data_IF_595164122519
#
_entry.id   IF_595164122519
#
_cell.length_a   1.000
_cell.length_b   1.000
_cell.length_c   1.000
_cell.angle_alpha   90.00
_cell.angle_beta   90.00
_cell.angle_gamma   90.00
#
_symmetry.space_group_name_H-M   'P 1'
#
loop_
_entity.id
_entity.type
_entity.pdbx_description
1 polymer ?
#
# COMPACT_ATOMS: atom_id res chain seq x y z
N UNK A 1 -16.40 -41.12 10.24
CA UNK A 1 -15.16 -41.72 10.17
C UNK A 1 -14.11 -41.07 9.47
N UNK A 2 -13.11 -40.47 9.16
CA UNK A 2 -12.58 -39.62 8.57
C UNK A 2 -11.43 -40.09 8.06
N UNK A 3 -10.63 -39.29 7.12
CA UNK A 3 -9.54 -39.30 6.60
C UNK A 3 -9.24 -37.79 7.10
N UNK A 4 -7.48 -37.64 7.29
CA UNK A 4 -6.98 -36.50 7.93
C UNK A 4 -6.66 -35.95 7.14
N UNK A 5 -6.01 -34.60 7.40
CA UNK A 5 -5.67 -33.17 7.04
C UNK A 5 -3.70 -33.66 6.79
N UNK A 6 -3.17 -33.20 5.39
CA UNK A 6 -1.73 -33.25 5.26
C UNK A 6 -0.88 -31.82 6.40
N UNK A 7 -0.03 -32.57 6.97
CA UNK A 7 0.62 -31.98 7.95
C UNK A 7 1.64 -31.16 8.05
N UNK A 8 1.84 -30.07 8.53
CA UNK A 8 3.73 -29.12 8.73
C UNK A 8 4.49 -29.99 9.19
N UNK A 9 5.55 -30.07 8.22
CA UNK A 9 6.85 -29.94 8.93
C UNK A 9 7.63 -30.40 7.64
N UNK A 10 8.44 -29.64 7.61
CA UNK A 10 10.18 -29.06 7.58
C UNK A 10 10.85 -28.11 6.59
N UNK A 11 11.41 -27.46 6.84
CA UNK A 11 12.85 -27.04 8.61
C UNK A 11 12.93 -25.39 7.94
N UNK A 12 13.17 -25.02 9.61
CA UNK A 12 13.89 -23.95 9.87
C UNK A 12 15.18 -23.53 9.34
N UNK A 13 15.71 -22.67 9.30
CA UNK A 13 17.50 -22.04 9.16
C UNK A 13 18.04 -21.51 7.60
N UNK A 14 18.20 -19.80 7.41
CA UNK A 14 18.76 -18.76 8.13
C UNK A 14 20.31 -19.09 8.43
N UNK A 15 21.21 -17.97 7.99
CA UNK A 15 22.61 -17.82 7.49
C UNK A 15 23.39 -19.09 7.14
N UNK A 16 24.99 -17.92 6.42
CA UNK A 16 25.69 -17.25 6.99
C UNK A 16 26.21 -17.05 5.43
N UNK A 17 27.42 -15.75 5.86
CA UNK A 17 27.80 -15.07 4.31
C UNK A 17 30.02 -15.89 3.87
N UNK A 18 30.09 -15.46 3.16
CA UNK A 18 31.34 -16.07 2.45
C UNK A 18 33.20 -16.06 3.53
N UNK A 19 33.98 -16.27 2.58
CA UNK A 19 34.73 -15.69 1.71
C UNK A 19 35.38 -16.48 0.46
N UNK A 20 36.38 -16.26 -0.66
CA UNK A 20 38.00 -16.26 -0.62
C UNK A 20 38.57 -15.46 -1.67
N UNK A 21 39.39 -14.90 -2.01
CA UNK A 21 40.25 -13.60 -2.77
C UNK A 21 41.21 -14.48 -3.93
N UNK A 22 41.85 -14.07 -4.86
CA UNK A 22 43.49 -14.25 -5.19
C UNK A 22 43.15 -15.14 -7.10
N UNK A 23 43.39 -14.18 -7.56
CA UNK A 23 44.86 -14.32 -8.24
C UNK A 23 45.63 -13.46 -9.44
N UNK A 24 46.39 -12.10 -9.02
CA UNK A 24 47.10 -12.02 -10.15
C UNK A 24 47.31 -11.47 -11.89
N UNK A 25 47.85 -11.00 -12.51
CA UNK A 25 48.56 -10.76 -13.82
C UNK A 25 50.06 -10.96 -13.57
N UNK A 26 50.85 -10.60 -14.03
CA UNK A 26 50.94 -9.73 -15.84
C UNK A 26 51.93 -10.28 -16.83
N UNK A 27 52.15 -9.43 -17.75
CA UNK A 27 53.47 -9.28 -18.53
C UNK A 27 53.63 -10.27 -20.26
N UNK A 28 54.12 -9.78 -21.11
CA UNK A 28 54.23 -9.84 -22.46
C UNK A 28 54.57 -8.30 -23.32
N UNK A 29 55.80 -8.78 -23.59
CA UNK A 29 56.58 -7.46 -24.31
C UNK A 29 57.52 -8.23 -25.50
N UNK A 30 57.97 -7.37 -26.62
CA UNK A 30 57.92 -6.53 -27.27
C UNK A 30 57.32 -6.34 -28.75
N UNK A 31 57.66 -5.63 -29.31
CA UNK A 31 58.11 -5.20 -31.04
C UNK A 31 58.33 -3.60 -31.58
N UNK A 32 59.05 -2.90 -31.93
CA UNK A 32 58.07 -1.65 -32.62
C UNK A 32 59.31 -1.57 -34.07
N UNK A 33 58.54 -1.56 -35.49
CA UNK A 33 59.38 -1.29 -36.27
C UNK A 33 58.29 -0.11 -37.35
N UNK A 34 59.15 0.53 -37.65
CA UNK A 34 59.13 1.59 -38.55
C UNK A 34 58.40 1.96 -39.77
N UNK A 35 57.34 3.14 -40.00
CA UNK A 35 57.34 4.36 -40.76
C UNK A 35 58.08 3.60 -42.11
N UNK A 36 57.88 4.67 -43.27
CA UNK A 36 57.07 5.64 -43.67
C UNK A 36 56.08 5.46 -44.96
N UNK A 37 54.99 6.60 -44.80
CA UNK A 37 54.40 7.29 -45.85
C UNK A 37 54.10 6.73 -47.49
N UNK A 38 52.65 6.80 -47.65
CA UNK A 38 52.10 7.35 -48.97
C UNK A 38 50.54 7.23 -49.31
N UNK A 39 50.42 8.37 -50.22
CA UNK A 39 48.80 8.28 -50.20
C UNK A 39 47.48 8.51 -49.39
N UNK A 40 47.46 10.18 -49.11
CA UNK A 40 46.01 10.92 -49.79
C UNK A 40 44.66 10.66 -50.24
N UNK A 41 44.05 11.21 -49.95
CA UNK A 41 42.36 11.25 -49.88
C UNK A 41 41.51 9.94 -49.57
N UNK A 42 40.60 9.82 -48.87
CA UNK A 42 39.18 10.42 -49.08
C UNK A 42 38.56 10.92 -47.10
N UNK A 43 38.27 12.22 -47.37
CA UNK A 43 37.33 12.40 -46.49
C UNK A 43 36.28 11.50 -46.82
N UNK A 44 36.14 10.71 -46.12
CA UNK A 44 35.46 9.88 -45.43
C UNK A 44 34.18 10.34 -44.39
N UNK A 45 33.53 11.22 -45.38
CA UNK A 45 32.55 12.11 -44.45
C UNK A 45 31.22 11.10 -43.94
N UNK A 46 31.40 10.61 -42.82
CA UNK A 46 30.18 10.20 -42.12
C UNK A 46 28.78 10.94 -42.39
N UNK A 47 28.43 11.00 -43.58
CA UNK A 47 27.38 11.99 -43.64
C UNK A 47 26.00 10.99 -43.39
N UNK A 48 25.80 11.61 -41.76
CA UNK A 48 24.56 10.87 -41.19
C UNK A 48 22.94 10.74 -41.64
N UNK A 49 23.34 10.11 -42.71
CA UNK A 49 21.57 9.88 -42.81
C UNK A 49 20.99 8.57 -42.15
N UNK A 50 20.88 9.21 -40.75
CA UNK A 50 20.02 8.70 -39.90
C UNK A 50 18.72 8.02 -40.28
N UNK A 51 18.65 6.57 -40.16
CA UNK A 51 18.15 5.66 -41.08
C UNK A 51 16.51 6.39 -40.77
N UNK A 52 15.62 5.79 -41.59
CA UNK A 52 14.12 6.99 -41.37
C UNK A 52 13.41 5.63 -40.13
N UNK A 53 13.95 4.32 -40.19
CA UNK A 53 13.48 3.37 -39.29
C UNK A 53 14.08 3.97 -37.78
N UNK A 54 15.55 4.58 -37.58
CA UNK A 54 16.08 5.16 -36.28
C UNK A 54 15.10 6.77 -36.01
N UNK A 55 14.83 7.20 -37.11
CA UNK A 55 14.19 8.51 -36.86
C UNK A 55 12.81 8.18 -36.35
N UNK A 56 11.95 7.07 -36.92
CA UNK A 56 10.55 6.77 -36.46
C UNK A 56 10.72 5.93 -35.39
N UNK A 57 12.30 5.39 -34.72
CA UNK A 57 12.27 4.77 -33.72
C UNK A 57 12.24 5.35 -32.37
N UNK A 58 13.16 6.77 -32.61
CA UNK A 58 13.16 7.63 -31.40
C UNK A 58 11.78 8.74 -31.34
N UNK A 59 11.47 8.58 -32.60
CA UNK A 59 9.65 9.31 -32.40
C UNK A 59 8.87 8.72 -31.52
N UNK A 60 9.08 7.62 -31.65
CA UNK A 60 8.12 6.59 -31.04
C UNK A 60 8.40 6.34 -29.66
N UNK A 61 9.16 6.31 -29.26
CA UNK A 61 10.46 6.32 -28.07
C UNK A 61 10.28 7.52 -27.27
N UNK A 62 10.37 8.83 -27.71
CA UNK A 62 9.65 9.96 -27.37
C UNK A 62 8.24 10.00 -27.06
N UNK A 63 7.32 9.50 -27.95
CA UNK A 63 5.57 9.94 -28.11
C UNK A 63 5.56 8.40 -26.52
N UNK A 64 6.12 7.97 -26.52
CA UNK A 64 6.58 6.75 -25.40
C UNK A 64 6.60 7.53 -24.06
N UNK A 65 7.51 8.28 -24.13
CA UNK A 65 8.21 8.82 -22.54
C UNK A 65 6.82 9.85 -22.14
N UNK A 66 6.84 10.52 -23.58
CA UNK A 66 5.71 11.42 -23.14
C UNK A 66 4.43 11.45 -22.67
N UNK A 67 3.59 10.14 -22.88
CA UNK A 67 2.55 9.46 -22.37
C UNK A 67 2.58 8.98 -21.11
N UNK A 68 3.89 8.23 -20.41
CA UNK A 68 4.17 8.26 -19.71
C UNK A 68 4.56 9.36 -18.88
N UNK A 69 4.98 10.32 -18.99
CA UNK A 69 4.92 11.41 -17.77
C UNK A 69 3.64 12.25 -17.96
N UNK A 70 2.96 12.16 -19.15
CA UNK A 70 1.43 12.65 -18.85
C UNK A 70 0.30 11.74 -18.04
N UNK A 71 0.47 10.26 -18.36
CA UNK A 71 0.11 9.32 -17.28
C UNK A 71 0.13 9.47 -15.89
N UNK A 72 1.59 10.14 -15.39
CA UNK A 72 2.29 10.12 -14.25
C UNK A 72 1.29 11.29 -13.46
N UNK A 73 1.69 12.33 -14.30
CA UNK A 73 0.82 13.98 -13.72
C UNK A 73 -0.76 13.45 -13.65
N UNK A 74 -1.59 12.70 -14.64
CA UNK A 74 -3.12 12.26 -14.43
C UNK A 74 -3.14 11.41 -13.00
N UNK A 75 -2.72 10.46 -13.17
CA UNK A 75 -2.34 9.12 -12.00
C UNK A 75 -2.54 10.22 -10.47
N UNK A 76 -1.09 11.10 -10.24
CA UNK A 76 -0.46 11.86 -9.11
C UNK A 76 -2.16 12.90 -8.80
N UNK A 77 -2.60 13.31 -10.25
CA UNK A 77 -4.08 14.40 -9.92
C UNK A 77 -5.74 13.55 -9.42
N UNK A 78 -5.26 12.44 -9.92
CA UNK A 78 -6.59 10.96 -9.63
C UNK A 78 -6.36 10.63 -8.14
N UNK A 79 -5.26 10.81 -7.27
CA UNK A 79 -4.70 10.05 -6.14
C UNK A 79 -4.66 11.63 -5.35
N UNK A 80 -5.13 12.57 -6.07
CA UNK A 80 -5.31 13.96 -4.98
C UNK A 80 -6.40 14.39 -4.64
N UNK A 81 -7.30 14.03 -6.07
CA UNK A 81 -9.12 13.82 -6.01
C UNK A 81 -9.64 13.06 -5.55
N UNK A 82 -9.04 11.56 -5.14
CA UNK A 82 -9.53 10.41 -4.57
C UNK A 82 -9.50 10.71 -2.85
N UNK A 83 -8.25 11.45 -2.95
CA UNK A 83 -8.23 11.99 -1.31
C UNK A 83 -8.63 13.05 -0.48
N UNK A 84 -9.35 13.97 -1.78
CA UNK A 84 -10.29 15.20 -1.55
C UNK A 84 -11.12 14.50 -0.95
N UNK A 85 -12.02 13.82 -1.70
CA UNK A 85 -13.42 13.60 -1.81
C UNK A 85 -13.44 12.23 -0.81
N UNK A 86 -12.35 11.51 -0.52
CA UNK A 86 -12.31 10.51 0.84
C UNK A 86 -12.23 11.74 2.12
N UNK A 87 -11.81 12.69 1.94
CA UNK A 87 -11.55 13.53 3.52
C UNK A 87 -13.08 13.52 3.93
N UNK A 88 -13.38 13.04 4.91
CA UNK A 88 -14.57 12.90 6.17
C UNK A 88 -15.40 14.32 6.04
N UNK A 89 -16.39 14.25 6.24
CA UNK A 89 -17.04 15.83 6.31
C UNK A 89 -16.44 15.97 7.73
N UNK A 90 -15.68 17.26 8.34
CA UNK A 90 -14.86 17.68 9.18
C UNK A 90 -16.24 17.98 10.21
N UNK A 91 -17.43 18.47 9.76
CA UNK A 91 -18.26 18.18 10.25
C UNK A 91 -19.12 17.11 10.68
N UNK A 92 -18.99 17.09 12.35
CA UNK A 92 -20.02 15.97 12.88
C UNK A 92 -20.95 16.10 12.39
N UNK A 93 -21.86 14.43 12.53
CA UNK A 93 -23.54 14.69 12.42
C UNK A 93 -24.01 14.65 13.94
N UNK A 94 -25.51 15.56 13.81
CA UNK A 94 -26.10 16.17 14.79
C UNK A 94 -26.65 14.80 15.40
N UNK A 95 -26.50 13.62 15.15
CA UNK A 95 -26.78 12.34 16.07
C UNK A 95 -25.87 11.43 16.63
N UNK A 96 -24.97 12.20 17.14
CA UNK A 96 -23.38 11.53 17.28
C UNK A 96 -23.58 11.30 18.95
N UNK A 97 -23.22 10.56 19.80
CA UNK A 97 -23.67 9.91 21.07
C UNK A 97 -22.58 10.56 21.30
N UNK A 98 -22.22 11.21 22.86
CA UNK A 98 -21.24 11.66 23.68
C UNK A 98 -20.45 9.69 23.88
N UNK A 99 -19.55 10.01 23.52
CA UNK A 99 -18.11 9.07 23.81
C UNK A 99 -17.57 9.24 25.12
N UNK A 100 -16.82 8.22 25.87
CA UNK A 100 -17.23 6.30 25.78
C UNK A 100 -19.25 6.86 26.04
N UNK A 101 -19.39 5.72 25.10
CA UNK A 101 -21.25 5.12 25.52
C UNK A 101 -20.63 4.35 26.96
N UNK A 102 -21.75 5.08 27.90
CA UNK A 102 -21.77 4.25 29.37
C UNK A 102 -23.34 3.38 29.02
N UNK A 103 -24.02 3.29 28.37
CA UNK A 103 -25.30 2.75 28.53
C UNK A 103 -25.39 1.58 27.10
N UNK A 104 -25.81 0.31 27.51
CA UNK A 104 -25.83 -0.54 26.62
C UNK A 104 -27.26 -0.17 25.39
N UNK A 105 -28.02 0.51 26.02
CA UNK A 105 -29.36 0.66 24.99
C UNK A 105 -29.09 2.12 23.87
N UNK A 106 -28.47 2.84 24.69
CA UNK A 106 -27.73 3.83 23.52
C UNK A 106 -26.48 3.20 22.86
N UNK A 107 -25.57 2.20 23.03
CA UNK A 107 -25.12 1.61 22.08
C UNK A 107 -25.85 1.10 20.97
N UNK A 108 -26.51 0.15 21.11
CA UNK A 108 -27.61 -0.51 20.60
C UNK A 108 -28.05 0.53 19.56
N UNK A 109 -28.83 1.99 20.08
CA UNK A 109 -29.38 2.87 18.92
C UNK A 109 -28.07 3.27 18.27
N UNK A 110 -26.70 3.59 18.66
CA UNK A 110 -25.62 4.08 17.63
C UNK A 110 -25.23 2.88 16.73
N UNK A 111 -25.29 1.56 17.20
CA UNK A 111 -25.17 0.70 16.15
C UNK A 111 -26.49 0.48 15.07
N UNK A 112 -27.52 1.00 15.20
CA UNK A 112 -28.46 1.06 14.45
C UNK A 112 -28.64 2.08 13.47
N UNK A 113 -28.07 3.49 13.94
CA UNK A 113 -28.16 4.53 13.12
C UNK A 113 -26.97 4.33 12.31
N UNK A 114 -25.63 3.56 12.44
CA UNK A 114 -24.91 2.96 11.99
C UNK A 114 -25.21 1.95 10.75
N UNK A 115 -26.28 1.58 10.64
CA UNK A 115 -26.63 0.40 9.63
C UNK A 115 -27.62 1.44 8.80
N UNK A 116 -28.18 2.51 9.12
CA UNK A 116 -29.41 3.24 8.30
C UNK A 116 -28.22 4.37 7.35
N UNK A 117 -27.44 4.68 8.32
CA UNK A 117 -26.71 5.98 7.32
C UNK A 117 -25.16 5.81 7.44
N UNK A 118 -25.27 5.75 6.19
CA UNK A 118 -23.61 5.31 5.47
C UNK A 118 -22.59 6.45 5.70
N UNK A 119 -23.32 7.99 5.68
CA UNK A 119 -22.19 9.15 5.82
C UNK A 119 -21.70 8.86 7.32
N UNK A 120 -22.46 8.81 8.40
CA UNK A 120 -22.34 8.36 9.63
C UNK A 120 -21.19 7.20 9.28
N UNK A 121 -21.10 6.25 8.77
CA UNK A 121 -20.25 5.38 8.48
C UNK A 121 -19.12 5.72 8.64
N UNK A 122 -18.94 6.76 7.26
CA UNK A 122 -17.37 7.20 7.09
C UNK A 122 -17.09 7.92 7.59
N UNK A 123 -17.88 9.21 8.11
CA UNK A 123 -17.63 9.78 9.43
C UNK A 123 -16.86 9.13 10.16
N UNK A 124 -17.48 8.44 11.01
CA UNK A 124 -16.86 7.31 12.05
C UNK A 124 -15.59 6.17 11.70
N UNK A 125 -15.37 5.73 10.56
CA UNK A 125 -14.54 5.25 9.71
C UNK A 125 -13.04 6.34 9.74
N UNK A 126 -13.23 7.26 9.55
CA UNK A 126 -12.37 8.78 9.61
C UNK A 126 -12.15 8.81 10.97
N UNK A 127 -12.68 8.86 11.53
CA UNK A 127 -13.13 9.54 13.28
C UNK A 127 -11.91 8.47 14.26
N UNK A 128 -12.17 7.25 14.02
CA UNK A 128 -11.46 6.07 14.41
C UNK A 128 -9.99 5.90 13.98
N UNK A 129 -9.80 5.89 12.75
CA UNK A 129 -8.65 5.78 11.79
C UNK A 129 -7.66 6.94 12.13
N UNK A 130 -8.38 8.19 12.51
CA UNK A 130 -7.16 9.14 13.45
C UNK A 130 -7.17 8.60 14.92
N UNK A 131 -7.34 8.06 15.85
CA UNK A 131 -7.06 7.40 16.71
C UNK A 131 -5.93 6.69 16.42
N UNK A 132 -5.46 6.13 15.54
CA UNK A 132 -4.05 5.56 15.28
C UNK A 132 -3.84 4.38 15.82
N UNK A 133 -2.54 3.97 16.15
CA UNK A 133 -2.22 2.81 16.28
C UNK A 133 -0.59 2.20 15.89
N UNK A 134 0.09 1.52 16.28
CA UNK A 134 1.21 1.23 15.67
C UNK A 134 1.37 -0.37 15.27
N UNK A 135 -0.10 -0.90 15.81
CA UNK A 135 -0.63 -2.12 15.12
C UNK A 135 -2.28 -2.40 15.33
N UNK A 136 -2.81 -3.53 14.42
CA UNK A 136 -3.75 -3.56 14.29
C UNK A 136 -4.49 -3.65 15.72
N UNK A 137 -4.35 -4.21 16.66
CA UNK A 137 -4.51 -4.60 18.15
C UNK A 137 -4.73 -3.48 18.64
N UNK A 138 -3.13 -2.34 18.70
CA UNK A 138 -3.55 -1.25 19.02
C UNK A 138 -4.55 -0.73 18.95
N UNK A 139 -4.73 -0.35 17.50
CA UNK A 139 -6.03 0.31 16.88
C UNK A 139 -6.92 0.19 17.48
N UNK A 140 -7.77 -1.66 17.19
CA UNK A 140 -8.75 -1.50 17.51
C UNK A 140 -8.82 -1.55 19.17
N UNK A 141 -7.72 -1.62 19.81
CA UNK A 141 -8.22 -1.57 21.90
C UNK A 141 -8.25 -0.07 22.00
N UNK A 142 -7.68 0.68 20.84
CA UNK A 142 -8.04 2.29 20.81
C UNK A 142 -9.42 3.01 20.63
N UNK A 143 -9.63 2.11 19.50
CA UNK A 143 -11.10 2.38 19.09
C UNK A 143 -12.40 2.20 19.51
N UNK A 144 -12.20 1.13 20.60
CA UNK A 144 -12.90 0.34 21.33
C UNK A 144 -13.04 1.04 22.70
N UNK A 145 -12.40 1.44 23.79
CA UNK A 145 -11.86 2.86 24.55
C UNK A 145 -12.53 4.03 24.25
N UNK A 146 -12.73 4.74 23.17
CA UNK A 146 -13.12 5.72 22.81
C UNK A 146 -14.53 5.45 22.31
N UNK A 147 -14.84 4.05 22.00
CA UNK A 147 -16.57 4.40 21.44
C UNK A 147 -17.21 3.63 22.66
N UNK A 148 -16.84 3.12 23.61
CA UNK A 148 -17.57 2.40 24.70
C UNK A 148 -17.24 2.22 26.27
N UNK A 149 -17.60 2.27 27.05
CA UNK A 149 -17.12 2.35 28.69
C UNK A 149 -17.17 0.78 28.39
N UNK A 150 -15.63 0.57 29.61
CA UNK A 150 -15.74 -1.16 30.25
C UNK A 150 -16.96 -1.51 30.10
N UNK A 151 -17.85 -0.87 31.58
CA UNK A 151 -19.30 -1.32 31.74
C UNK A 151 -20.01 -1.95 30.64
N UNK A 152 -20.36 -1.49 29.48
CA UNK A 152 -20.96 -1.25 28.47
C UNK A 152 -20.02 -2.59 27.83
N UNK A 153 -18.96 -2.81 27.57
CA UNK A 153 -17.62 -4.05 27.03
C UNK A 153 -18.29 -5.04 27.41
N UNK A 154 -17.78 -4.90 28.43
CA UNK A 154 -18.48 -6.53 29.37
C UNK A 154 -19.48 -7.40 29.22
N UNK A 155 -20.79 -6.62 28.39
CA UNK A 155 -21.81 -7.47 27.93
C UNK A 155 -22.05 -8.01 26.23
N UNK A 156 -20.57 -7.87 25.83
CA UNK A 156 -20.47 -8.73 24.46
C UNK A 156 -19.17 -9.43 24.77
N UNK A 157 -19.27 -10.99 24.12
CA UNK A 157 -18.25 -11.11 23.23
C UNK A 157 -17.84 -11.56 21.98
N UNK A 158 -17.25 -12.22 21.01
CA UNK A 158 -17.36 -12.41 19.79
C UNK A 158 -18.38 -12.82 19.38
N UNK A 159 -18.31 -14.33 19.21
CA UNK A 159 -19.72 -14.80 19.02
C UNK A 159 -20.84 -14.69 18.89
N UNK A 160 -21.51 -14.47 20.36
CA UNK A 160 -22.43 -14.12 20.52
C UNK A 160 -23.35 -15.10 21.70
N UNK A 161 -22.38 -15.94 22.42
CA UNK A 161 -23.26 -17.40 23.04
C UNK A 161 -23.54 -16.77 24.16
N UNK A 162 -22.99 -16.89 25.47
CA UNK A 162 -24.01 -16.00 26.51
C UNK A 162 -23.97 -14.65 26.56
N UNK A 163 -23.21 -13.88 25.86
CA UNK A 163 -23.68 -12.44 25.73
C UNK A 163 -23.66 -11.90 24.52
N UNK A 164 -24.11 -10.30 23.99
CA UNK A 164 -24.21 -10.03 22.68
C UNK A 164 -22.93 -10.63 21.87
N UNK A 165 -23.11 -10.63 20.52
CA UNK A 165 -22.03 -11.10 19.60
C UNK A 165 -21.82 -9.33 19.31
N UNK A 166 -20.33 -9.42 19.50
CA UNK A 166 -19.65 -7.99 18.77
C UNK A 166 -19.01 -8.38 17.12
N UNK A 167 -19.11 -9.46 16.57
CA UNK A 167 -18.79 -9.94 15.32
C UNK A 167 -20.44 -9.24 14.38
N UNK A 168 -21.20 -9.27 14.93
CA UNK A 168 -22.66 -8.98 14.14
C UNK A 168 -22.80 -7.38 14.12
N UNK A 169 -22.47 -6.89 14.81
CA UNK A 169 -22.15 -5.10 15.42
C UNK A 169 -21.97 -4.39 13.34
N UNK A 170 -22.56 -3.40 13.22
CA UNK A 170 -22.03 -2.49 12.44
C UNK A 170 -20.40 -2.12 13.09
N UNK A 171 -20.97 -1.47 14.44
CA UNK A 171 -19.55 -1.17 14.86
C UNK A 171 -18.47 -1.52 14.71
N UNK A 172 -18.04 -3.11 14.82
CA UNK A 172 -17.37 -3.93 14.01
C UNK A 172 -16.93 -3.74 13.11
N UNK A 173 -17.80 -3.34 11.90
CA UNK A 173 -17.38 -3.28 10.39
C UNK A 173 -17.04 -1.63 10.43
N UNK A 174 -17.00 -0.26 11.72
CA UNK A 174 -16.42 1.07 11.49
C UNK A 174 -15.10 0.48 11.84
N UNK A 175 -14.89 -0.35 12.99
CA UNK A 175 -13.38 -0.31 13.15
C UNK A 175 -12.47 -1.20 12.37
N UNK A 176 -13.00 -2.15 11.58
CA UNK A 176 -12.04 -2.90 10.80
C UNK A 176 -12.28 -2.12 9.29
N UNK A 177 -13.19 -1.53 9.19
CA UNK A 177 -13.48 -0.29 7.70
C UNK A 177 -12.45 0.09 7.23
N UNK A 178 -11.26 -0.28 7.54
CA UNK A 178 -9.91 0.20 7.43
C UNK A 178 -8.78 -0.60 6.84
N UNK A 179 -9.07 -1.25 5.69
CA UNK A 179 -7.64 -2.29 5.11
C UNK A 179 -8.67 -3.12 3.75
N UNK A 180 -9.81 -2.46 3.15
CA UNK A 180 -10.59 -3.59 1.90
C UNK A 180 -10.51 -2.54 0.51
N UNK A 181 -9.01 -1.96 0.62
CA UNK A 181 -8.14 -1.26 -0.80
C UNK A 181 -6.94 -1.42 -0.91
N UNK A 182 -7.07 -2.76 -0.99
CA UNK A 182 -5.45 -3.38 -1.60
C UNK A 182 -6.13 -4.27 -2.89
#
# INVERSE_FOLDING_TARGET
NPERPFTFSDKLNVHETPPTEDCLTPSGSNVSISSPLSASVSDTSVSHRSSEFEVSVLNCLASIKENIDQHSIILNEVIRSIRATNQPSSVAPKDLPNFPIKNLAELKKFDALLQENQELVRYMTSRLAAVGGSTIEYHTRRALKFLMSNEVAVNFNWKGREKLSFEKTKIMSVIYGKNSIL
#
